data_IF_445020617350
#
_entry.id   IF_445020617350
#
_cell.length_a   1.000
_cell.length_b   1.000
_cell.length_c   1.000
_cell.angle_alpha   90.00
_cell.angle_beta   90.00
_cell.angle_gamma   90.00
#
_symmetry.space_group_name_H-M   'P 1'
#
loop_
_entity.id
_entity.type
_entity.pdbx_description
1 polymer ?
#
# COMPACT_ATOMS: atom_id res chain seq x y z
N UNK A 1 -18.17 -2.40 -6.39
CA UNK A 1 -17.30 -2.99 -6.67
C UNK A 1 -16.69 -4.37 -6.59
N UNK A 2 -16.62 -5.94 -6.94
CA UNK A 2 -16.55 -6.64 -6.16
C UNK A 2 -15.01 -6.74 -6.14
N UNK A 3 -13.95 -7.38 -7.28
CA UNK A 3 -12.84 -7.67 -7.00
C UNK A 3 -11.74 -7.16 -8.05
N UNK A 4 -10.57 -6.30 -7.52
CA UNK A 4 -9.98 -5.55 -8.68
C UNK A 4 -7.82 -6.32 -8.20
N UNK A 5 -7.50 -5.89 -9.28
CA UNK A 5 -6.19 -6.81 -9.76
C UNK A 5 -4.99 -5.16 -9.59
N UNK A 6 -4.39 -5.24 -8.66
CA UNK A 6 -3.43 -4.23 -8.21
C UNK A 6 -2.29 -4.49 -7.95
N UNK A 7 -1.24 -3.62 -7.94
CA UNK A 7 0.26 -3.88 -7.83
C UNK A 7 1.26 -4.33 -9.33
N UNK A 8 2.30 -5.28 -9.24
CA UNK A 8 3.15 -5.22 -9.96
C UNK A 8 2.63 -5.74 -11.13
N UNK A 9 1.78 -6.04 -11.03
CA UNK A 9 1.04 -6.87 -12.47
C UNK A 9 -0.01 -5.87 -12.99
N UNK A 10 -0.87 -5.16 -12.69
CA UNK A 10 -1.31 -3.82 -13.18
C UNK A 10 -0.35 -2.72 -13.92
N UNK A 11 0.80 -2.88 -12.65
CA UNK A 11 1.75 -1.73 -13.59
C UNK A 11 2.33 -2.14 -14.61
N UNK A 12 2.57 -3.59 -15.08
CA UNK A 12 3.08 -4.97 -15.64
C UNK A 12 2.36 -4.12 -17.24
N UNK A 13 0.72 -4.16 -17.02
CA UNK A 13 0.32 -3.93 -18.02
C UNK A 13 0.44 -2.72 -18.59
N UNK A 14 0.23 -1.75 -17.45
CA UNK A 14 0.22 -0.30 -18.23
C UNK A 14 1.22 -0.13 -19.48
N UNK A 15 2.81 -0.24 -18.26
CA UNK A 15 4.06 0.09 -19.22
C UNK A 15 4.19 -1.18 -20.02
N UNK A 16 3.40 -2.44 -20.72
CA UNK A 16 3.65 -3.01 -21.38
C UNK A 16 5.58 -3.01 -22.31
N UNK A 17 6.22 -3.49 -22.11
CA UNK A 17 7.08 -3.95 -22.89
C UNK A 17 7.34 -5.94 -23.00
N UNK A 18 7.20 -5.62 -24.14
CA UNK A 18 7.11 -7.31 -25.02
C UNK A 18 8.21 -8.16 -24.95
N UNK A 19 9.25 -7.82 -23.86
CA UNK A 19 9.89 -8.77 -23.11
C UNK A 19 9.87 -8.48 -21.28
N UNK A 20 8.31 -8.87 -21.24
CA UNK A 20 8.13 -8.93 -19.95
C UNK A 20 8.16 -10.29 -19.34
N UNK A 21 9.37 -10.05 -17.81
CA UNK A 21 9.57 -11.43 -17.15
C UNK A 21 8.10 -11.77 -16.42
N UNK A 22 7.94 -13.10 -16.62
CA UNK A 22 6.65 -13.65 -15.93
C UNK A 22 6.35 -13.31 -14.50
N UNK A 23 4.75 -12.78 -14.55
CA UNK A 23 4.14 -12.00 -13.39
C UNK A 23 4.46 -13.13 -12.36
N UNK A 24 4.89 -13.10 -11.29
CA UNK A 24 5.29 -14.30 -10.00
C UNK A 24 4.29 -14.03 -8.78
N UNK A 25 4.27 -12.77 -8.83
CA UNK A 25 3.05 -11.95 -8.00
C UNK A 25 1.93 -11.00 -8.07
N UNK A 26 0.70 -11.43 -7.70
CA UNK A 26 -0.20 -10.92 -7.86
C UNK A 26 -1.53 -10.83 -6.52
N UNK A 27 -1.49 -9.28 -6.86
CA UNK A 27 -2.40 -8.82 -6.10
C UNK A 27 -3.87 -8.34 -5.81
N UNK A 28 -4.39 -9.14 -5.58
CA UNK A 28 -6.31 -8.66 -5.58
C UNK A 28 -6.95 -8.15 -4.79
N UNK A 29 -7.71 -7.64 -4.39
CA UNK A 29 -8.15 -6.66 -3.44
C UNK A 29 -9.71 -6.84 -3.91
N UNK A 30 -10.66 -7.87 -2.71
CA UNK A 30 -12.03 -7.69 -3.13
C UNK A 30 -12.87 -7.45 -2.01
N UNK A 31 -13.88 -7.30 -1.99
CA UNK A 31 -14.85 -6.93 -0.88
C UNK A 31 -15.02 -8.21 0.21
N UNK A 32 -15.68 -8.34 1.32
CA UNK A 32 -16.57 -9.46 2.10
C UNK A 32 -17.34 -9.67 1.04
N UNK A 33 -18.27 -9.10 0.70
CA UNK A 33 -19.23 -10.18 -0.19
C UNK A 33 -18.58 -11.00 -0.89
N UNK A 34 -17.42 -10.84 -2.23
CA UNK A 34 -17.20 -11.84 -2.20
C UNK A 34 -15.71 -12.29 -2.53
N UNK A 35 -15.20 -12.23 -0.99
CA UNK A 35 -14.50 -13.41 -0.61
C UNK A 35 -14.45 -14.97 -0.62
N UNK A 36 -15.06 -15.22 -0.42
CA UNK A 36 -15.74 -16.71 -0.25
C UNK A 36 -15.77 -17.62 -1.49
N UNK A 37 -16.70 -16.23 -2.53
CA UNK A 37 -16.80 -17.03 -3.97
C UNK A 37 -14.83 -17.00 -4.55
N UNK A 38 -14.38 -15.75 -4.50
CA UNK A 38 -13.00 -15.14 -4.80
C UNK A 38 -11.77 -16.95 -4.43
N UNK A 39 -11.71 -17.02 -3.00
CA UNK A 39 -11.00 -18.05 -2.60
C UNK A 39 -11.72 -19.34 -3.29
N UNK A 40 -12.67 -19.74 -3.18
CA UNK A 40 -12.93 -21.15 -4.07
C UNK A 40 -12.84 -21.02 -5.15
N UNK A 41 -12.87 -20.01 -5.99
CA UNK A 41 -12.29 -20.23 -7.32
C UNK A 41 -10.87 -20.59 -7.31
N UNK A 42 -9.78 -19.87 -6.26
CA UNK A 42 -8.45 -19.50 -6.85
C UNK A 42 -7.98 -21.36 -5.88
N UNK A 43 -8.61 -21.93 -5.22
CA UNK A 43 -8.05 -23.17 -4.40
C UNK A 43 -9.44 -24.03 -5.87
N UNK A 44 -9.84 -24.05 -6.62
CA UNK A 44 -10.47 -24.72 -7.89
C UNK A 44 -9.32 -24.96 -8.77
N UNK A 45 -8.71 -23.99 -9.37
CA UNK A 45 -7.47 -23.35 -10.06
C UNK A 45 -6.47 -23.70 -9.49
N UNK A 46 -6.34 -24.70 -8.29
CA UNK A 46 -5.01 -25.36 -7.74
C UNK A 46 -3.89 -24.59 -6.70
N UNK A 47 -4.74 -23.66 -6.26
CA UNK A 47 -4.04 -22.86 -5.22
C UNK A 47 -3.85 -22.99 -3.93
N UNK A 48 -2.82 -23.28 -3.38
CA UNK A 48 -2.51 -23.66 -1.89
C UNK A 48 -2.85 -22.35 -1.06
N UNK A 49 -3.48 -22.52 0.12
CA UNK A 49 -3.49 -20.86 1.28
C UNK A 49 -2.39 -21.46 1.82
N UNK A 50 -1.09 -20.53 2.11
CA UNK A 50 -0.28 -20.49 2.48
C UNK A 50 -0.09 -20.05 3.73
N UNK A 51 -1.03 -18.64 3.89
CA UNK A 51 -0.78 -18.25 4.88
C UNK A 51 -2.29 -17.53 5.01
N UNK A 52 -2.82 -16.94 6.26
CA UNK A 52 -4.25 -16.54 7.00
C UNK A 52 -3.73 -15.22 7.84
N UNK A 53 -4.29 -13.95 7.51
CA UNK A 53 -4.40 -13.04 8.63
C UNK A 53 -5.41 -12.54 8.53
N UNK A 54 -5.81 -12.20 10.06
CA UNK A 54 -6.95 -11.19 9.81
C UNK A 54 -6.06 -10.19 11.14
N UNK A 55 -6.85 -8.74 10.56
CA UNK A 55 -6.75 -7.53 11.07
C UNK A 55 -6.44 -7.91 13.04
N UNK A 56 -5.36 -7.38 13.71
CA UNK A 56 -5.39 -7.84 14.75
C UNK A 56 -5.99 -6.40 15.68
N UNK A 57 -6.01 -5.45 15.35
CA UNK A 57 -6.71 -3.76 15.93
C UNK A 57 -7.01 -2.97 15.10
N UNK A 58 -7.99 -2.26 15.48
CA UNK A 58 -8.71 -0.89 15.34
C UNK A 58 -7.92 -0.43 14.70
N UNK A 59 -6.90 0.06 15.14
CA UNK A 59 -5.92 0.91 14.32
C UNK A 59 -4.71 0.99 13.32
N UNK A 60 -4.63 -0.82 12.77
CA UNK A 60 -3.79 -0.99 12.12
C UNK A 60 -4.43 -1.25 10.54
N UNK A 61 -4.26 0.05 9.47
CA UNK A 61 -4.83 -0.28 7.92
C UNK A 61 -6.13 -0.36 8.23
N UNK A 62 -7.37 0.72 7.94
CA UNK A 62 -8.76 1.27 8.56
C UNK A 62 -9.78 0.01 6.97
N UNK A 63 -8.72 0.00 5.70
CA UNK A 63 -9.27 -0.77 4.92
C UNK A 63 -9.40 -2.01 4.60
N UNK A 64 -8.11 -3.01 5.46
CA UNK A 64 -8.18 -4.08 5.20
C UNK A 64 -8.72 -5.18 6.41
N UNK A 65 -9.72 -6.45 6.19
CA UNK A 65 -10.02 -6.94 7.06
C UNK A 65 -8.86 -8.36 7.85
N UNK A 66 -8.53 -8.76 5.84
CA UNK A 66 -7.97 -9.97 5.83
C UNK A 66 -7.13 -9.98 4.89
N UNK A 67 -6.07 -11.13 5.12
CA UNK A 67 -5.03 -11.19 4.36
C UNK A 67 -5.15 -12.63 3.89
N UNK A 68 -5.64 -13.23 2.81
CA UNK A 68 -4.85 -14.70 2.54
C UNK A 68 -3.49 -14.44 1.48
N UNK A 69 -2.69 -15.35 1.86
CA UNK A 69 -1.43 -15.83 0.86
C UNK A 69 -1.47 -16.78 -0.08
N UNK A 70 -2.10 -17.30 -0.96
CA UNK A 70 -1.99 -18.07 -1.63
C UNK A 70 -0.67 -18.60 -2.32
N UNK A 71 -0.67 -19.92 -2.80
CA UNK A 71 0.42 -20.27 -3.68
C UNK A 71 0.14 -21.27 -4.97
N UNK A 72 1.31 -21.57 -6.09
CA UNK A 72 1.21 -22.25 -6.73
C UNK A 72 2.24 -22.42 -7.65
N UNK A 73 3.03 -23.12 -7.60
CA UNK A 73 4.35 -23.46 -7.82
C UNK A 73 5.15 -22.54 -7.35
N UNK A 74 5.04 -21.86 -8.44
CA UNK A 74 6.50 -20.17 -8.12
C UNK A 74 5.40 -18.81 -8.27
N UNK A 75 3.86 -19.42 -8.21
CA UNK A 75 3.35 -17.93 -8.26
C UNK A 75 2.85 -17.90 -7.17
N UNK A 76 2.71 -16.69 -6.20
CA UNK A 76 2.13 -16.16 -5.27
C UNK A 76 1.21 -15.18 -5.53
N UNK A 77 -0.09 -15.37 -4.85
CA UNK A 77 -0.96 -14.70 -4.73
C UNK A 77 -1.41 -13.58 -3.25
N UNK A 78 -1.67 -12.87 -2.91
CA UNK A 78 -1.85 -12.12 -1.92
C UNK A 78 -3.34 -11.64 -2.35
N UNK A 79 -4.44 -12.47 -1.66
CA UNK A 79 -5.54 -11.27 -1.81
C UNK A 79 -5.88 -10.36 -0.32
N UNK A 80 -6.43 -9.45 -0.57
CA UNK A 80 -6.67 -8.43 0.50
C UNK A 80 -7.82 -8.23 0.55
N UNK A 81 -8.97 -8.45 1.44
CA UNK A 81 -10.40 -8.44 1.43
C UNK A 81 -10.41 -6.94 2.20
N UNK A 82 -11.00 -6.27 2.10
CA UNK A 82 -11.98 -5.30 2.72
C UNK A 82 -13.29 -5.37 3.37
N UNK A 83 -13.82 -4.25 4.57
CA UNK A 83 -15.19 -4.28 5.32
C UNK A 83 -15.85 -3.21 3.70
N UNK A 84 -14.90 -2.88 3.27
CA UNK A 84 -15.73 -1.58 2.86
C UNK A 84 -16.30 -2.03 1.39
N UNK A 85 -17.80 -1.20 0.98
CA UNK A 85 -18.26 -1.67 -0.22
C UNK A 85 -17.43 -1.47 -1.74
N UNK A 86 -16.56 -0.89 -1.54
CA UNK A 86 -15.24 -0.81 -2.68
C UNK A 86 -13.77 -1.66 -2.27
N UNK A 87 -13.55 -2.64 -3.07
CA UNK A 87 -12.17 -3.23 -3.26
C UNK A 87 -11.01 -2.09 -3.29
N UNK A 88 -11.32 -0.92 -3.67
CA UNK A 88 -9.95 -0.01 -4.10
C UNK A 88 -10.16 0.87 -2.66
N UNK A 89 -10.41 0.64 -1.80
CA UNK A 89 -10.30 1.59 -0.45
C UNK A 89 -8.99 1.32 0.25
N UNK A 90 -8.56 0.11 0.25
CA UNK A 90 -7.59 -0.52 0.47
C UNK A 90 -5.96 -0.20 -0.27
N UNK A 91 -6.15 0.53 -1.33
CA UNK A 91 -5.36 0.61 -2.42
C UNK A 91 -4.97 2.18 -2.16
N UNK A 92 -5.54 2.76 -2.48
CA UNK A 92 -5.78 4.09 -1.78
C UNK A 92 -5.47 4.47 -0.18
N UNK A 93 -5.16 3.78 0.91
CA UNK A 93 -4.80 3.91 1.99
C UNK A 93 -3.22 3.78 1.85
N UNK A 94 -3.11 3.02 0.72
CA UNK A 94 -1.11 2.49 0.76
C UNK A 94 -0.39 3.62 0.39
N UNK A 95 -0.39 4.53 1.75
CA UNK A 95 0.44 5.76 1.42
C UNK A 95 1.86 5.58 1.05
N UNK A 96 2.62 4.89 0.82
CA UNK A 96 4.12 4.67 0.40
C UNK A 96 3.90 4.06 -0.97
N UNK A 97 3.27 3.95 -2.12
CA UNK A 97 3.22 4.14 -3.31
C UNK A 97 2.60 4.99 -4.11
N UNK A 98 3.28 5.94 -4.85
CA UNK A 98 2.54 6.63 -6.30
C UNK A 98 1.92 5.63 -6.85
N UNK A 99 1.71 4.60 -7.07
CA UNK A 99 1.18 3.28 -7.71
C UNK A 99 0.20 3.38 -7.71
N UNK A 100 -0.96 4.44 -7.48
CA UNK A 100 -2.37 3.58 -7.21
C UNK A 100 -2.55 3.19 -9.35
N UNK A 101 -2.19 1.70 -9.48
CA UNK A 101 -2.58 1.05 -10.33
C UNK A 101 -3.49 0.17 -10.53
N UNK A 102 -4.59 0.14 -11.09
CA UNK A 102 -5.32 -1.17 -10.73
C UNK A 102 -6.31 -1.52 -11.76
N UNK A 103 -6.78 -2.95 -11.90
CA UNK A 103 -7.50 -3.12 -13.14
C UNK A 103 -9.12 -3.92 -12.76
N UNK A 104 -10.00 -3.89 -13.43
CA UNK A 104 -11.64 -4.35 -13.07
C UNK A 104 -11.73 -4.74 -14.24
N UNK A 105 -12.60 -5.37 -14.34
CA UNK A 105 -13.26 -6.50 -15.99
C UNK A 105 -13.66 -5.77 -16.73
N UNK A 106 -13.52 -4.43 -16.63
CA UNK A 106 -13.87 -3.39 -17.82
C UNK A 106 -12.84 -2.72 -18.22
N UNK A 107 -12.00 -2.37 -16.57
CA UNK A 107 -11.07 -1.07 -17.33
C UNK A 107 -9.91 -1.14 -16.32
N UNK A 108 -9.02 -0.42 -17.33
CA UNK A 108 -7.63 -0.07 -16.26
C UNK A 108 -7.61 1.24 -16.01
N UNK A 109 -6.61 1.20 -14.56
CA UNK A 109 -7.14 2.94 -14.11
C UNK A 109 -5.44 3.17 -13.45
N UNK A 110 -5.02 4.22 -13.56
CA UNK A 110 -3.63 4.96 -13.20
C UNK A 110 -4.01 6.51 -12.44
N UNK A 111 -3.84 6.42 -11.24
CA UNK A 111 -4.15 7.79 -10.79
C UNK A 111 -3.02 8.56 -10.86
N UNK A 112 -1.46 8.08 -11.42
CA UNK A 112 -0.29 8.88 -11.82
C UNK A 112 0.08 8.63 -13.27
N UNK A 113 -1.03 8.79 -14.33
CA UNK A 113 -0.57 8.19 -15.57
C UNK A 113 0.59 8.41 -16.26
N UNK A 114 0.66 9.94 -16.04
CA UNK A 114 2.44 10.33 -16.29
C UNK A 114 3.38 9.86 -15.64
N UNK A 115 3.77 9.63 -14.63
CA UNK A 115 4.58 9.06 -13.56
C UNK A 115 4.68 7.30 -14.00
N UNK A 116 3.59 6.95 -14.20
CA UNK A 116 3.57 5.39 -14.21
C UNK A 116 4.61 5.31 -16.20
N UNK A 117 3.77 6.17 -16.86
CA UNK A 117 4.76 6.05 -18.18
C UNK A 117 6.09 6.28 -17.70
N UNK A 118 6.40 7.08 -17.27
CA UNK A 118 7.88 7.72 -17.14
C UNK A 118 8.83 6.60 -16.19
N UNK A 119 8.23 6.18 -15.68
CA UNK A 119 8.62 4.59 -14.97
C UNK A 119 9.11 5.08 -13.50
N UNK A 120 8.63 6.48 -12.77
CA UNK A 120 9.06 7.21 -12.11
C UNK A 120 7.97 6.64 -10.90
N UNK A 121 7.21 5.55 -10.91
CA UNK A 121 6.19 5.04 -10.24
C UNK A 121 6.72 4.54 -8.72
N UNK A 122 7.83 4.12 -8.86
CA UNK A 122 8.43 3.74 -7.57
C UNK A 122 8.98 4.78 -6.55
N UNK A 123 7.98 5.59 -5.72
CA UNK A 123 8.49 6.10 -5.01
C UNK A 123 8.83 5.58 -3.44
N UNK A 124 9.42 5.36 -3.29
CA UNK A 124 9.87 5.03 -1.54
C UNK A 124 10.16 5.96 -0.91
N UNK A 125 8.85 6.52 0.05
CA UNK A 125 8.66 7.57 1.12
C UNK A 125 10.15 7.76 1.37
N UNK A 126 10.90 6.73 1.90
CA UNK A 126 11.69 6.68 2.89
C UNK A 126 13.16 7.35 2.05
N UNK A 127 12.93 7.47 0.92
CA UNK A 127 14.18 7.95 -0.57
C UNK A 127 13.79 9.31 0.12
N UNK A 128 12.55 9.97 -0.42
CA UNK A 128 12.75 11.56 0.02
C UNK A 128 12.48 11.88 0.70
N UNK A 129 12.37 11.21 2.50
CA UNK A 129 13.04 11.78 3.51
C UNK A 129 14.77 11.76 3.65
N UNK A 130 15.31 10.80 2.97
CA UNK A 130 16.64 10.90 3.13
C UNK A 130 17.29 12.10 2.07
N UNK A 131 16.55 12.19 1.08
CA UNK A 131 16.71 13.27 -0.26
C UNK A 131 16.21 14.85 0.86
N UNK A 132 15.94 14.52 1.63
CA UNK A 132 15.80 15.87 2.76
C UNK A 132 16.88 16.38 3.40
N UNK A 133 17.40 14.76 4.50
CA UNK A 133 18.78 15.30 5.01
C UNK A 133 19.56 15.46 4.24
N UNK A 134 19.70 15.29 3.30
CA UNK A 134 21.12 15.85 1.94
C UNK A 134 20.59 17.06 1.70
N UNK A 135 19.67 18.07 1.32
CA UNK A 135 19.22 19.09 1.58
C UNK A 135 19.46 20.08 2.98
N UNK A 136 19.42 19.49 3.91
CA UNK A 136 19.09 20.36 4.98
C UNK A 136 20.63 20.54 5.73
N UNK A 137 21.48 19.93 5.03
CA UNK A 137 23.13 20.30 5.44
C UNK A 137 23.87 21.37 5.26
N UNK A 138 22.99 22.46 4.37
CA UNK A 138 23.22 23.64 3.32
C UNK A 138 22.70 24.80 4.09
N UNK A 139 21.56 24.90 4.53
CA UNK A 139 21.01 25.99 5.12
C UNK A 139 20.51 26.11 6.74
N UNK A 140 21.10 27.03 7.72
CA UNK A 140 20.87 27.31 8.98
C UNK A 140 20.76 26.31 9.96
N UNK A 141 21.83 27.07 10.92
CA UNK A 141 22.31 28.15 11.35
C UNK A 141 21.10 28.92 11.73
N UNK A 142 20.28 28.53 12.98
CA UNK A 142 19.91 28.96 14.03
C UNK A 142 18.70 28.16 14.60
N UNK A 143 19.28 27.70 15.67
CA UNK A 143 18.63 26.99 16.91
C UNK A 143 18.70 28.00 18.03
N UNK A 144 17.49 28.09 18.51
CA UNK A 144 17.30 28.41 19.83
C UNK A 144 15.73 28.80 19.80
N UNK A 145 14.59 27.92 20.34
CA UNK A 145 13.72 28.42 20.88
C UNK A 145 13.31 26.78 21.30
N UNK A 146 12.82 25.91 22.19
CA UNK A 146 12.13 25.33 23.37
C UNK A 146 12.80 24.50 23.88
N UNK A 147 12.96 24.87 25.60
CA UNK A 147 13.30 24.08 26.51
C UNK A 147 11.91 24.63 27.71
N UNK A 148 10.99 23.81 27.87
CA UNK A 148 10.27 24.01 28.67
C UNK A 148 10.34 23.60 30.09
N UNK A 149 11.12 24.55 30.73
CA UNK A 149 11.52 24.95 31.93
C UNK A 149 10.41 25.73 32.97
N UNK A 150 9.26 25.97 32.39
CA UNK A 150 8.34 26.60 33.72
C UNK A 150 7.40 25.74 33.66
N UNK A 151 7.72 24.84 34.58
CA UNK A 151 6.56 24.57 35.58
C UNK A 151 6.72 23.54 37.25
N UNK A 152 8.08 24.42 37.36
CA UNK A 152 8.59 23.91 39.01
C UNK A 152 9.03 25.16 39.78
N UNK A 153 8.88 26.58 39.70
CA UNK A 153 9.34 27.43 39.90
C UNK A 153 8.61 28.54 39.96
N UNK A 154 7.56 28.86 40.13
CA UNK A 154 6.72 29.75 39.98
C UNK A 154 5.78 29.90 41.45
N UNK A 155 6.73 29.45 42.90
CA UNK A 155 6.10 29.47 43.93
C UNK A 155 6.69 30.34 45.29
N UNK A 156 8.27 31.04 44.83
CA UNK A 156 8.78 31.15 46.01
C UNK A 156 9.73 33.23 46.01
N UNK A 157 9.01 33.64 45.53
CA UNK A 157 9.23 35.12 44.98
C UNK A 157 8.37 35.92 44.95
N UNK A 158 7.37 35.75 45.94
CA UNK A 158 6.54 37.18 46.44
C UNK A 158 7.15 37.18 48.20
N UNK A 159 7.99 37.71 48.52
CA UNK A 159 8.32 38.26 50.14
C UNK A 159 9.17 39.29 49.83
#
# INVERSE_FOLDING_TARGET
>A
MGTVISGSSALHLIQAKMEALPLRDLDLYTTHEFDEEVIKHMKEEGYAVKHESERKTEYDGLAMKKIYKLTKNRCEVDIIITDWACAIVPIMQYHSTAVMNYMMAHSLMSLYPEWTKNWQSFVNPQMYLNKQRDTHTHCDGIDELQDERVLSKCHEECN
#
